data_IF_485060102659
#
_entry.id   IF_485060102659
#
_cell.length_a   1.000
_cell.length_b   1.000
_cell.length_c   1.000
_cell.angle_alpha   90.00
_cell.angle_beta   90.00
_cell.angle_gamma   90.00
#
_symmetry.space_group_name_H-M   'P 1'
#
loop_
_entity.id
_entity.type
_entity.pdbx_description
1 polymer ?
#
# COMPACT_ATOMS: atom_id res chain seq x y z
N UNK A 1 -23.03 -11.50 5.63
CA UNK A 1 -23.24 -9.78 5.09
C UNK A 1 -23.90 -9.05 6.19
N UNK A 2 -23.15 -7.93 6.22
CA UNK A 2 -23.72 -6.96 7.05
C UNK A 2 -24.99 -6.10 6.80
N UNK A 3 -25.48 -5.79 7.66
CA UNK A 3 -27.52 -5.04 7.34
C UNK A 3 -26.29 -4.08 6.94
N UNK A 4 -25.79 -3.20 6.91
CA UNK A 4 -25.73 -1.98 6.45
C UNK A 4 -25.29 -2.11 4.98
N UNK A 5 -24.78 -3.14 4.47
CA UNK A 5 -24.22 -3.23 3.06
C UNK A 5 -26.02 -3.33 2.32
N UNK A 6 -26.55 -4.44 3.12
CA UNK A 6 -27.99 -4.69 2.62
C UNK A 6 -28.93 -3.76 2.26
N UNK A 7 -29.02 -3.14 3.24
CA UNK A 7 -29.97 -1.38 3.56
C UNK A 7 -29.31 -0.14 2.09
N UNK A 8 -28.01 0.11 2.52
CA UNK A 8 -27.45 1.11 1.51
C UNK A 8 -27.73 0.57 -0.07
N UNK A 9 -27.47 -1.12 -0.27
CA UNK A 9 -27.46 -1.56 -1.86
C UNK A 9 -28.77 -1.31 -2.29
N UNK A 10 -30.59 -1.33 -1.48
CA UNK A 10 -31.27 -1.57 -1.82
C UNK A 10 -31.68 -0.36 -1.63
N UNK A 11 -31.84 0.95 -0.95
CA UNK A 11 -31.83 2.02 -1.13
C UNK A 11 -31.03 3.04 -2.80
N UNK A 12 -29.48 2.48 -2.91
CA UNK A 12 -29.36 2.52 -3.92
C UNK A 12 -30.27 2.47 -5.19
N UNK A 13 -30.16 0.95 -5.25
CA UNK A 13 -31.01 0.17 -6.49
C UNK A 13 -32.44 0.72 -6.76
N UNK A 14 -33.57 1.08 -5.28
CA UNK A 14 -34.74 1.49 -5.87
C UNK A 14 -34.47 3.63 -6.42
N UNK A 15 -33.05 3.93 -6.06
CA UNK A 15 -33.18 5.42 -6.98
C UNK A 15 -32.93 5.28 -8.02
N UNK A 16 -31.98 4.33 -8.79
CA UNK A 16 -32.10 3.70 -10.04
C UNK A 16 -33.04 2.78 -10.71
N UNK A 17 -33.93 2.94 -10.50
CA UNK A 17 -35.18 1.63 -10.64
C UNK A 17 -34.66 0.12 -11.13
N UNK A 18 -34.14 -0.25 -10.02
CA UNK A 18 -33.28 -1.49 -10.08
C UNK A 18 -34.17 -2.51 -9.48
N UNK A 19 -34.84 -3.42 -9.71
CA UNK A 19 -35.48 -4.39 -9.18
C UNK A 19 -34.47 -5.51 -8.82
N UNK A 20 -34.46 -6.31 -7.31
CA UNK A 20 -34.38 -7.53 -6.80
C UNK A 20 -34.26 -7.81 -5.70
N UNK A 21 -33.77 -9.39 -5.40
CA UNK A 21 -33.40 -9.38 -3.95
C UNK A 21 -32.08 -8.58 -3.61
N UNK A 22 -32.03 -8.35 -2.18
CA UNK A 22 -30.86 -7.24 -1.71
C UNK A 22 -29.44 -8.14 -1.74
N UNK A 23 -29.58 -9.22 -1.49
CA UNK A 23 -28.44 -9.74 -1.57
C UNK A 23 -27.89 -10.37 -3.33
N UNK A 24 -28.49 -10.55 -4.09
CA UNK A 24 -28.09 -10.76 -5.45
C UNK A 24 -27.60 -9.36 -5.97
N UNK A 25 -28.25 -7.88 -5.87
CA UNK A 25 -28.03 -7.19 -5.89
C UNK A 25 -25.88 -7.11 -5.40
N UNK A 26 -26.42 -7.00 -4.06
CA UNK A 26 -24.80 -6.89 -3.34
C UNK A 26 -23.71 -7.93 -4.24
N UNK A 27 -24.17 -9.10 -4.83
CA UNK A 27 -23.07 -9.82 -5.47
C UNK A 27 -22.97 -9.65 -6.52
N UNK A 28 -24.02 -8.81 -7.30
CA UNK A 28 -23.57 -8.50 -8.55
C UNK A 28 -22.23 -6.89 -8.47
N UNK A 29 -22.68 -6.27 -7.25
CA UNK A 29 -21.99 -5.22 -7.33
C UNK A 29 -20.48 -4.99 -7.22
N UNK A 30 -20.41 -6.09 -5.95
CA UNK A 30 -18.72 -7.44 -5.52
C UNK A 30 -17.92 -7.45 -6.99
N UNK A 31 -18.96 -8.13 -7.83
CA UNK A 31 -18.47 -8.58 -9.15
C UNK A 31 -18.23 -7.28 -9.98
N UNK A 32 -18.83 -6.59 -10.17
CA UNK A 32 -19.03 -5.30 -11.27
C UNK A 32 -18.02 -3.68 -10.99
N UNK A 33 -18.44 -3.51 -9.73
CA UNK A 33 -18.10 -2.44 -9.05
C UNK A 33 -16.68 -2.21 -8.46
N UNK A 34 -16.15 -3.31 -8.71
CA UNK A 34 -14.63 -2.90 -8.38
C UNK A 34 -13.65 -3.41 -9.27
N UNK A 35 -12.56 -2.65 -9.69
CA UNK A 35 -11.37 -2.93 -9.96
C UNK A 35 -10.41 -3.91 -9.01
N UNK A 36 -10.39 -4.92 -8.55
CA UNK A 36 -9.50 -5.96 -8.09
C UNK A 36 -9.24 -7.31 -9.02
N UNK A 37 -7.05 -7.55 -8.98
CA UNK A 37 -6.93 -8.25 -9.81
C UNK A 37 -6.43 -9.56 -8.57
N UNK A 38 -6.94 -8.78 -7.47
CA UNK A 38 -6.78 -9.78 -6.34
C UNK A 38 -7.53 -9.75 -5.15
N UNK A 39 -8.21 -11.13 -5.15
CA UNK A 39 -9.28 -10.99 -3.61
C UNK A 39 -10.60 -10.60 -3.22
N UNK A 40 -11.32 -10.99 -2.72
CA UNK A 40 -13.21 -10.75 -2.77
C UNK A 40 -13.03 -9.64 -1.66
N UNK A 41 -14.02 -9.02 -2.66
CA UNK A 41 -14.52 -7.52 -2.14
C UNK A 41 -14.83 -7.39 -0.42
N UNK A 42 -14.26 -6.90 0.57
CA UNK A 42 -14.70 -7.20 2.04
C UNK A 42 -16.55 -6.39 1.72
N UNK A 43 -17.27 -6.91 2.74
CA UNK A 43 -18.84 -6.23 3.29
C UNK A 43 -18.59 -4.36 3.67
N UNK A 44 -17.57 -4.01 4.24
CA UNK A 44 -16.52 -2.83 4.60
C UNK A 44 -16.55 -1.82 3.08
N UNK A 45 -15.94 -2.36 2.77
CA UNK A 45 -15.41 -1.67 0.95
C UNK A 45 -16.68 -1.59 0.05
N UNK A 46 -17.89 -2.29 0.05
CA UNK A 46 -18.66 -2.44 -0.76
C UNK A 46 -19.58 -1.22 0.03
N UNK A 47 -20.00 -0.97 1.18
CA UNK A 47 -20.37 -0.02 1.74
C UNK A 47 -19.76 1.29 1.79
N UNK A 48 -18.59 1.06 1.90
CA UNK A 48 -17.86 2.63 1.64
C UNK A 48 -18.41 3.06 0.27
N UNK A 49 -18.13 2.38 -0.74
CA UNK A 49 -18.44 2.50 -2.31
C UNK A 49 -20.10 3.25 -1.96
N UNK A 50 -20.65 2.30 -1.62
CA UNK A 50 -22.19 2.84 -1.89
C UNK A 50 -22.71 3.91 -1.28
N UNK A 51 -21.73 4.11 0.36
CA UNK A 51 -22.03 5.60 0.92
C UNK A 51 -21.75 6.32 0.10
N UNK A 52 -20.61 6.53 -0.46
CA UNK A 52 -19.92 7.43 -1.95
C UNK A 52 -20.75 7.87 -2.77
N UNK A 53 -21.41 6.41 -3.53
CA UNK A 53 -22.39 6.35 -4.70
C UNK A 53 -23.49 7.56 -4.26
N UNK A 54 -24.46 7.01 -3.56
CA UNK A 54 -25.33 7.78 -2.42
C UNK A 54 -25.07 9.00 -1.93
N UNK A 55 -23.90 9.55 -2.07
CA UNK A 55 -23.95 10.98 -1.39
C UNK A 55 -24.08 11.78 -2.86
N UNK A 56 -23.60 11.08 -3.76
CA UNK A 56 -23.25 11.90 -5.43
C UNK A 56 -24.13 11.49 -6.13
N UNK A 57 -25.19 11.07 -5.73
CA UNK A 57 -26.25 10.08 -6.63
C UNK A 57 -25.60 9.16 -8.39
N UNK A 58 -23.95 8.50 -8.24
CA UNK A 58 -23.58 8.08 -9.12
C UNK A 58 -24.18 6.77 -8.78
N UNK A 59 -24.32 6.06 -10.38
CA UNK A 59 -24.81 4.94 -10.87
C UNK A 59 -23.60 3.74 -11.12
N UNK A 60 -23.38 2.81 -9.69
CA UNK A 60 -22.55 1.71 -10.02
C UNK A 60 -22.96 0.91 -11.06
N UNK A 61 -23.80 0.89 -11.34
CA UNK A 61 -24.20 -1.10 -12.40
C UNK A 61 -23.38 0.19 -14.00
N UNK A 62 -24.11 1.31 -14.49
CA UNK A 62 -23.09 1.94 -15.52
C UNK A 62 -21.93 2.21 -15.06
N UNK A 63 -21.18 2.13 -14.02
CA UNK A 63 -19.68 2.27 -13.99
C UNK A 63 -19.64 3.79 -13.81
N UNK A 64 -20.66 4.60 -13.77
CA UNK A 64 -20.20 6.22 -13.39
C UNK A 64 -19.92 6.72 -11.53
N UNK A 65 -19.67 5.03 -10.87
CA UNK A 65 -19.03 5.43 -9.85
C UNK A 65 -18.15 3.38 -9.59
N UNK A 66 -17.22 3.40 -9.32
CA UNK A 66 -16.37 1.88 -9.07
C UNK A 66 -15.34 2.14 -8.37
N UNK A 67 -14.47 1.47 -7.81
CA UNK A 67 -13.57 1.40 -6.75
C UNK A 67 -12.41 0.54 -6.87
N UNK A 68 -11.48 0.75 -6.88
CA UNK A 68 -10.04 -0.06 -6.31
C UNK A 68 -10.01 -0.23 -4.92
N UNK A 69 -9.91 -1.78 -4.50
CA UNK A 69 -9.61 -1.96 -2.89
C UNK A 69 -8.29 -1.38 -2.82
N UNK A 70 -8.29 -0.33 -1.94
CA UNK A 70 -6.58 -0.32 -1.22
C UNK A 70 -5.95 -1.58 -0.06
N UNK A 71 -5.01 -0.96 0.09
CA UNK A 71 -4.06 -2.57 0.77
C UNK A 71 -4.22 -2.22 2.15
N UNK A 72 -5.21 -1.12 2.32
CA UNK A 72 -5.27 -1.19 3.86
C UNK A 72 -6.73 -1.69 4.33
N UNK A 73 -7.46 -2.20 3.60
CA UNK A 73 -8.76 -2.40 3.64
C UNK A 73 -9.67 -1.37 3.51
N UNK A 74 -9.02 -0.38 2.57
CA UNK A 74 -10.06 1.09 2.16
C UNK A 74 -10.04 0.83 1.01
N UNK A 75 -10.91 1.80 0.45
CA UNK A 75 -11.47 2.28 -1.02
C UNK A 75 -10.78 3.26 -1.69
N UNK A 76 -10.57 3.34 -3.29
CA UNK A 76 -10.13 4.57 -3.90
C UNK A 76 -11.82 4.90 -4.70
N UNK A 77 -12.23 5.47 -4.15
CA UNK A 77 -13.49 5.61 -5.41
C UNK A 77 -13.45 6.01 -6.31
N UNK A 78 -13.71 5.61 -7.53
CA UNK A 78 -13.28 6.51 -8.88
C UNK A 78 -14.78 6.92 -9.57
N UNK A 79 -14.73 7.73 -9.90
CA UNK A 79 -15.46 8.06 -11.19
C UNK A 79 -15.32 8.40 -12.66
N UNK A 80 -16.04 7.95 -13.32
CA UNK A 80 -16.02 7.91 -15.12
C UNK A 80 -16.50 9.15 -15.22
N UNK A 81 -16.11 9.66 -16.52
CA UNK A 81 -16.57 10.87 -17.58
C UNK A 81 -17.62 10.88 -17.23
N UNK A 82 -18.73 9.79 -17.55
CA UNK A 82 -19.89 10.09 -17.36
C UNK A 82 -20.73 10.54 -15.99
N UNK A 83 -19.84 10.37 -15.12
CA UNK A 83 -20.58 9.98 -13.49
C UNK A 83 -19.64 11.79 -13.24
N UNK A 84 -18.75 12.12 -13.05
CA UNK A 84 -18.08 13.64 -13.73
C UNK A 84 -19.15 14.73 -14.28
N UNK A 85 -20.04 14.05 -15.90
CA UNK A 85 -20.43 15.15 -16.05
C UNK A 85 -22.32 14.98 -15.42
N UNK A 86 -22.34 13.95 -15.33
CA UNK A 86 -23.55 14.02 -14.57
C UNK A 86 -23.89 15.33 -13.09
N UNK A 87 -22.64 14.66 -12.19
CA UNK A 87 -22.37 15.61 -11.10
C UNK A 87 -22.45 17.18 -11.48
N UNK A 88 -21.47 17.14 -12.24
CA UNK A 88 -21.85 18.75 -12.43
C UNK A 88 -22.91 19.27 -13.14
N UNK A 89 -23.22 18.63 -13.94
CA UNK A 89 -24.69 19.26 -14.97
C UNK A 89 -25.93 18.98 -13.85
N UNK A 90 -26.15 18.45 -12.86
CA UNK A 90 -27.10 18.63 -11.86
C UNK A 90 -27.11 19.09 -10.76
N UNK A 91 -25.57 19.77 -10.29
CA UNK A 91 -25.74 20.72 -9.56
C UNK A 91 -26.08 21.95 -9.73
N UNK A 92 -26.78 22.45 -8.34
CA UNK A 92 -27.48 23.72 -8.80
C UNK A 92 -27.62 25.04 -9.04
N UNK A 93 -26.20 25.15 -8.89
CA UNK A 93 -26.13 26.07 -8.87
C UNK A 93 -24.36 26.23 -10.05
N UNK A 94 -24.95 24.78 -10.81
CA UNK A 94 -24.14 24.93 -12.31
C UNK A 94 -25.20 26.07 -13.22
N UNK A 95 -24.00 27.12 -13.71
CA UNK A 95 -24.65 27.85 -15.06
C UNK A 95 -23.51 27.60 -16.71
N UNK A 96 -22.90 26.68 -16.52
CA UNK A 96 -22.12 26.27 -17.49
C UNK A 96 -20.12 26.24 -17.31
N UNK A 97 -19.93 26.05 -18.24
CA UNK A 97 -18.03 25.93 -18.38
C UNK A 97 -17.87 26.06 -19.84
N UNK A 98 -16.47 26.98 -19.75
CA UNK A 98 -15.99 27.03 -20.85
C UNK A 98 -14.54 26.65 -20.53
N UNK A 99 -13.52 26.22 -21.83
CA UNK A 99 -12.12 26.03 -21.54
C UNK A 99 -11.55 27.23 -22.32
N UNK A 100 -10.46 27.49 -21.75
CA UNK A 100 -9.50 28.02 -23.09
C UNK A 100 -7.77 27.17 -22.65
N UNK A 101 -7.44 27.20 -24.14
CA UNK A 101 -6.34 26.58 -23.92
C UNK A 101 -4.68 27.40 -24.48
N UNK A 102 -4.04 27.41 -23.85
CA UNK A 102 -2.23 27.80 -24.52
C UNK A 102 -2.33 27.81 -25.89
N UNK A 103 -2.23 28.99 -26.86
CA UNK A 103 -0.98 28.34 -28.28
C UNK A 103 -0.04 27.89 -28.50
N UNK A 104 0.86 27.38 -27.41
CA UNK A 104 2.10 26.98 -27.53
C UNK A 104 1.57 25.56 -27.81
N UNK A 105 2.20 24.72 -28.26
CA UNK A 105 1.10 22.97 -28.41
C UNK A 105 3.20 22.17 -28.25
N UNK A 106 2.63 21.46 -27.39
CA UNK A 106 3.84 21.39 -26.60
C UNK A 106 3.71 19.38 -27.22
N UNK A 107 5.18 18.38 -27.39
CA UNK A 107 4.91 17.18 -27.53
C UNK A 107 5.21 16.24 -26.45
N UNK A 108 4.37 15.65 -25.44
CA UNK A 108 4.95 14.79 -24.57
C UNK A 108 5.46 13.63 -25.17
N UNK A 109 6.56 13.08 -24.16
CA UNK A 109 7.14 11.92 -24.38
C UNK A 109 6.09 10.44 -24.31
N UNK A 110 6.64 9.87 -26.03
CA UNK A 110 5.45 8.52 -25.93
C UNK A 110 4.28 9.17 -26.57
N UNK A 111 3.83 10.57 -26.40
CA UNK A 111 1.93 10.96 -27.35
C UNK A 111 2.22 11.30 -28.47
N UNK A 112 1.19 10.65 -29.17
CA UNK A 112 1.13 10.18 -30.79
C UNK A 112 0.69 11.79 -31.64
N UNK A 113 0.58 12.94 -30.28
CA UNK A 113 -0.36 14.47 -30.93
C UNK A 113 0.71 15.21 -30.03
N UNK A 114 0.82 16.75 -30.52
CA UNK A 114 0.83 17.70 -29.95
C UNK A 114 -0.47 18.18 -28.82
N UNK A 115 -0.09 18.80 -27.56
CA UNK A 115 -1.31 19.05 -27.12
C UNK A 115 -0.95 20.37 -26.53
N UNK A 116 -1.91 21.33 -26.31
CA UNK A 116 -1.99 22.97 -25.31
C UNK A 116 -1.06 22.40 -24.32
N UNK A 117 0.12 23.42 -24.05
CA UNK A 117 0.77 23.34 -22.83
C UNK A 117 0.09 23.26 -21.23
N UNK A 118 -1.11 23.79 -21.74
CA UNK A 118 -2.15 23.97 -20.47
C UNK A 118 -3.67 24.15 -21.50
N UNK A 119 -4.44 24.06 -20.16
CA UNK A 119 -5.46 24.44 -20.17
C UNK A 119 -6.58 24.87 -19.12
N UNK A 120 -7.07 26.12 -19.33
CA UNK A 120 -8.03 26.55 -18.32
C UNK A 120 -9.50 25.69 -18.25
N UNK A 121 -10.11 25.35 -17.07
CA UNK A 121 -11.86 25.60 -17.03
C UNK A 121 -11.89 26.73 -16.24
N UNK A 122 -13.24 26.98 -16.88
CA UNK A 122 -13.88 28.23 -16.42
C UNK A 122 -15.36 27.63 -16.27
N UNK A 123 -15.59 27.84 -14.93
CA UNK A 123 -16.99 27.07 -14.72
C UNK A 123 -17.64 28.60 -13.77
N UNK A 124 -19.11 28.60 -14.62
CA UNK A 124 -19.79 29.33 -13.78
C UNK A 124 -20.52 29.23 -12.82
N UNK A 125 -21.09 30.01 -11.77
CA UNK A 125 -22.17 29.61 -10.71
C UNK A 125 -23.14 30.71 -10.81
N UNK A 126 -24.26 29.72 -10.83
CA UNK A 126 -25.80 30.86 -10.53
C UNK A 126 -25.85 32.06 -9.32
N UNK A 127 -25.24 31.60 -8.44
CA UNK A 127 -24.62 32.43 -7.06
C UNK A 127 -23.69 33.04 -7.07
N UNK A 128 -22.48 33.16 -7.95
CA UNK A 128 -21.04 34.00 -8.10
C UNK A 128 -21.21 34.86 -9.20
N UNK A 129 -21.07 36.03 -9.04
CA UNK A 129 -19.97 37.30 -10.09
C UNK A 129 -19.37 36.41 -10.71
N UNK A 130 -18.22 35.81 -10.64
CA UNK A 130 -17.60 35.45 -11.20
C UNK A 130 -16.95 34.22 -11.23
N UNK A 131 -16.83 33.67 -12.39
CA UNK A 131 -16.15 31.98 -12.47
C UNK A 131 -15.37 31.77 -11.99
N UNK A 132 -15.12 30.27 -11.17
CA UNK A 132 -14.15 29.49 -10.95
C UNK A 132 -12.82 29.18 -12.06
N UNK A 133 -12.01 30.01 -11.89
CA UNK A 133 -10.84 29.35 -13.17
C UNK A 133 -9.77 28.51 -12.53
N UNK A 134 -9.62 27.57 -13.34
CA UNK A 134 -8.57 26.27 -12.94
C UNK A 134 -7.67 26.14 -14.23
N UNK A 135 -6.51 26.32 -14.20
CA UNK A 135 -5.52 26.00 -14.87
C UNK A 135 -4.86 24.86 -14.03
N UNK A 136 -4.68 23.49 -15.29
CA UNK A 136 -3.88 22.26 -15.39
C UNK A 136 -3.01 22.11 -16.73
N UNK A 137 -1.55 22.26 -15.88
CA UNK A 137 -0.51 21.79 -17.13
C UNK A 137 -0.47 20.46 -17.66
N UNK A 138 -0.08 20.46 -18.57
CA UNK A 138 0.61 19.16 -19.41
C UNK A 138 1.39 18.40 -18.90
N UNK A 139 2.75 19.25 -18.71
CA UNK A 139 3.76 18.38 -17.61
C UNK A 139 3.43 18.06 -16.16
N UNK A 140 2.34 18.36 -15.54
CA UNK A 140 2.10 18.23 -14.25
C UNK A 140 1.27 17.00 -14.32
N UNK A 141 -0.03 16.66 -15.21
CA UNK A 141 -1.09 16.19 -15.07
C UNK A 141 -0.66 14.51 -16.08
N UNK A 142 -0.05 14.91 -17.34
CA UNK A 142 0.45 13.65 -18.27
C UNK A 142 1.05 12.66 -17.56
N UNK A 143 1.08 11.52 -18.15
CA UNK A 143 1.13 10.22 -17.43
C UNK A 143 2.05 9.80 -18.18
N UNK A 144 3.43 9.43 -18.45
CA UNK A 144 4.32 8.59 -19.32
C UNK A 144 3.88 6.92 -19.94
N UNK A 145 4.13 6.81 -21.32
CA UNK A 145 4.16 4.94 -21.07
C UNK A 145 5.06 4.61 -20.32
N UNK A 146 4.39 3.76 -19.50
CA UNK A 146 5.48 2.38 -19.03
C UNK A 146 5.48 1.54 -19.30
N UNK A 147 6.62 0.94 -18.72
CA UNK A 147 7.23 -1.06 -19.37
C UNK A 147 6.52 -1.64 -18.25
N UNK A 148 4.93 -2.49 -19.28
CA UNK A 148 4.73 -3.29 -18.52
C UNK A 148 5.86 -4.97 -18.67
N UNK A 149 5.26 -6.12 -18.24
CA UNK A 149 5.82 -7.36 -18.51
C UNK A 149 5.63 -7.56 -19.98
N UNK A 150 4.56 -7.03 -20.64
CA UNK A 150 4.98 -7.93 -22.33
C UNK A 150 5.44 -6.56 -23.30
N UNK A 151 5.84 -5.52 -22.88
CA UNK A 151 6.25 -4.05 -23.68
C UNK A 151 6.27 -2.46 -23.03
N UNK A 152 6.20 -1.85 -23.98
CA UNK A 152 5.79 -0.27 -23.41
C UNK A 152 3.94 -0.35 -23.36
N UNK A 153 3.22 -0.10 -22.71
CA UNK A 153 1.95 0.09 -22.56
C UNK A 153 1.88 1.52 -22.71
N UNK A 154 0.90 1.64 -23.69
CA UNK A 154 0.52 2.97 -24.04
C UNK A 154 -1.05 3.50 -24.25
N UNK A 155 -1.51 4.18 -23.04
CA UNK A 155 -2.24 4.47 -22.54
C UNK A 155 -3.18 5.64 -23.99
N UNK A 156 -4.38 6.33 -22.92
CA UNK A 156 -5.09 7.48 -23.21
C UNK A 156 -4.38 8.62 -23.00
N UNK A 157 -3.74 8.67 -22.38
CA UNK A 157 -2.74 9.64 -21.99
C UNK A 157 -1.94 9.72 -23.64
N UNK A 158 -1.36 9.00 -24.50
CA UNK A 158 -0.72 9.24 -25.24
C UNK A 158 -1.65 8.83 -26.42
N UNK A 159 -2.67 8.14 -27.02
CA UNK A 159 -3.88 8.23 -27.75
C UNK A 159 -4.44 9.34 -28.33
N UNK A 160 -4.99 9.86 -26.81
CA UNK A 160 -6.16 11.42 -26.50
C UNK A 160 -5.28 12.43 -25.65
N UNK A 161 -4.31 12.59 -25.83
CA UNK A 161 -3.47 13.87 -25.07
C UNK A 161 -4.52 15.11 -24.50
N UNK A 162 -4.85 15.70 -25.68
CA UNK A 162 -6.05 16.53 -25.95
C UNK A 162 -7.26 16.49 -24.94
N UNK A 163 -8.00 15.44 -24.90
CA UNK A 163 -8.85 14.85 -24.61
C UNK A 163 -8.69 14.81 -23.15
N UNK A 164 -7.78 14.18 -22.55
CA UNK A 164 -7.22 13.77 -21.24
C UNK A 164 -6.72 14.83 -20.62
N UNK A 165 -6.41 15.86 -21.09
CA UNK A 165 -5.59 17.12 -20.58
C UNK A 165 -7.12 17.67 -20.10
N UNK A 166 -7.85 18.05 -21.21
CA UNK A 166 -9.51 18.70 -20.88
C UNK A 166 -10.41 17.74 -19.70
N UNK A 167 -9.99 16.02 -19.80
CA UNK A 167 -10.66 16.09 -18.50
C UNK A 167 -9.93 16.58 -16.87
N UNK A 168 -8.97 16.08 -17.16
CA UNK A 168 -8.05 17.14 -15.81
C UNK A 168 -8.72 18.60 -15.52
N UNK A 169 -8.77 19.03 -16.38
CA UNK A 169 -8.97 20.80 -16.08
C UNK A 169 -10.68 20.73 -16.16
N UNK A 170 -11.75 19.87 -16.72
CA UNK A 170 -13.21 19.72 -16.24
C UNK A 170 -12.97 19.16 -14.61
N UNK A 171 -12.40 18.28 -14.25
CA UNK A 171 -12.51 17.54 -12.87
C UNK A 171 -11.79 18.55 -11.76
N UNK A 172 -10.80 18.63 -11.55
CA UNK A 172 -9.80 19.94 -11.19
C UNK A 172 -10.98 21.36 -10.74
N UNK A 173 -11.66 22.04 -12.25
CA UNK A 173 -12.46 23.04 -11.84
C UNK A 173 -13.37 22.74 -11.14
N UNK A 174 -14.51 21.56 -11.13
CA UNK A 174 -15.51 20.93 -10.74
C UNK A 174 -15.07 20.85 -9.47
N UNK A 175 -14.04 20.21 -8.80
CA UNK A 175 -13.83 20.28 -7.28
C UNK A 175 -13.42 21.76 -6.72
N UNK A 176 -12.77 22.27 -7.46
CA UNK A 176 -12.85 24.09 -6.69
C UNK A 176 -14.42 24.60 -6.65
N UNK A 177 -15.00 24.34 -7.81
CA UNK A 177 -16.36 25.18 -7.79
C UNK A 177 -17.06 24.69 -7.25
N UNK A 178 -17.19 23.46 -6.92
CA UNK A 178 -18.45 23.00 -6.49
C UNK A 178 -18.06 21.66 -4.97
N UNK A 179 -17.18 21.88 -4.75
CA UNK A 179 -16.30 20.90 -3.31
C UNK A 179 -16.41 19.71 -3.61
N UNK A 180 -16.28 18.89 -4.42
CA UNK A 180 -16.53 17.33 -4.76
C UNK A 180 -15.12 17.26 -4.12
N UNK A 181 -15.24 16.60 -3.40
CA UNK A 181 -14.30 15.50 -2.29
C UNK A 181 -14.14 14.14 -2.52
N UNK A 182 -13.02 13.37 -2.00
CA UNK A 182 -12.85 11.91 -1.84
C UNK A 182 -13.50 10.98 -3.12
N UNK A 183 -13.80 11.58 -4.57
CA UNK A 183 -13.85 10.74 -5.49
C UNK A 183 -12.68 10.97 -6.55
N UNK A 184 -12.11 10.57 -7.43
CA UNK A 184 -10.75 10.44 -8.34
C UNK A 184 -11.14 10.34 -9.29
N UNK A 185 -10.54 10.55 -10.76
CA UNK A 185 -10.56 10.12 -11.25
C UNK A 185 -9.55 8.65 -11.90
N UNK A 186 -9.85 7.94 -13.18
CA UNK A 186 -9.22 6.76 -13.02
C UNK A 186 -7.25 6.88 -12.85
N UNK A 187 -7.03 7.81 -13.22
CA UNK A 187 -5.43 8.02 -13.68
C UNK A 187 -5.04 8.27 -12.19
N UNK A 188 -5.68 9.31 -11.55
CA UNK A 188 -5.37 9.91 -10.02
C UNK A 188 -5.66 8.18 -9.09
N UNK A 189 -6.67 8.05 -9.24
CA UNK A 189 -7.14 6.01 -8.58
C UNK A 189 -5.62 5.28 -8.97
N UNK A 190 -5.26 5.00 -9.74
CA UNK A 190 -3.80 3.79 -10.30
C UNK A 190 -2.98 5.00 -9.76
N UNK A 191 -2.34 6.12 -9.91
CA UNK A 191 -0.80 6.39 -9.19
C UNK A 191 -1.09 6.10 -7.60
N UNK A 192 -2.45 6.15 -6.91
CA UNK A 192 -2.78 6.18 -5.33
C UNK A 192 -2.00 4.77 -5.45
N UNK A 193 -3.20 4.01 -5.84
CA UNK A 193 -3.03 2.47 -5.74
C UNK A 193 -1.51 2.24 -6.35
N UNK A 194 -0.96 2.45 -6.88
CA UNK A 194 0.51 2.20 -7.18
C UNK A 194 1.68 2.81 -6.49
N UNK A 195 1.15 3.92 -5.35
CA UNK A 195 1.63 4.55 -4.04
C UNK A 195 3.01 5.23 -4.93
N UNK A 196 2.53 5.80 -6.07
CA UNK A 196 3.26 6.48 -7.00
C UNK A 196 3.28 7.84 -6.95
N UNK A 197 1.80 8.13 -6.11
CA UNK A 197 1.32 9.76 -5.48
C UNK A 197 2.54 10.25 -4.57
N UNK A 198 3.60 11.48 -5.04
CA UNK A 198 4.32 12.29 -4.18
C UNK A 198 3.00 13.33 -3.20
N UNK A 199 1.75 13.27 -3.73
CA UNK A 199 0.85 14.04 -3.37
C UNK A 199 0.44 12.89 -1.85
N UNK A 200 0.76 13.97 -1.06
CA UNK A 200 0.28 13.81 0.61
C UNK A 200 -1.11 13.51 0.29
N UNK A 201 -1.69 13.46 0.95
CA UNK A 201 -3.13 13.63 1.11
C UNK A 201 -3.25 14.36 2.34
N UNK A 202 -3.46 15.53 2.28
CA UNK A 202 -3.86 16.61 3.32
C UNK A 202 -4.60 16.19 3.84
N UNK A 203 -5.22 15.53 4.55
CA UNK A 203 -6.32 14.50 5.02
C UNK A 203 -5.90 13.99 6.56
N UNK A 204 -4.70 13.74 7.01
CA UNK A 204 -4.42 13.24 7.92
C UNK A 204 -3.43 13.95 8.34
N UNK A 205 -3.38 14.82 9.59
CA UNK A 205 -1.76 15.31 10.17
C UNK A 205 -0.75 13.88 10.35
N UNK A 206 0.01 13.57 9.75
CA UNK A 206 0.95 12.51 9.72
C UNK A 206 1.24 13.08 11.42
N UNK A 207 0.97 12.22 12.55
CA UNK A 207 1.66 12.23 13.23
C UNK A 207 3.39 12.65 13.14
N UNK A 208 3.87 13.60 13.42
CA UNK A 208 5.51 13.86 12.93
C UNK A 208 6.18 12.93 13.76
N UNK A 209 6.08 11.99 13.17
CA UNK A 209 7.79 10.95 13.57
C UNK A 209 8.25 12.28 14.42
N UNK A 210 8.71 11.84 15.87
CA UNK A 210 9.14 12.50 16.74
C UNK A 210 10.66 12.39 16.17
N UNK A 211 11.41 13.15 16.09
CA UNK A 211 12.99 13.51 15.43
C UNK A 211 13.68 12.10 16.41
N UNK A 212 14.52 11.13 15.83
CA UNK A 212 14.76 10.36 16.73
C UNK A 212 15.98 10.79 18.02
N UNK A 213 15.42 10.93 18.93
CA UNK A 213 16.38 11.49 20.24
C UNK A 213 17.71 10.52 20.27
N UNK A 214 18.36 11.28 20.89
CA UNK A 214 19.56 10.77 21.29
C UNK A 214 19.61 9.51 22.52
N UNK A 215 20.20 8.67 22.39
CA UNK A 215 20.06 7.16 23.44
C UNK A 215 20.76 8.09 25.08
N UNK A 216 19.72 8.26 25.68
CA UNK A 216 20.00 8.83 26.92
C UNK A 216 21.29 8.35 27.78
N UNK A 217 22.08 9.28 27.78
CA UNK A 217 23.42 9.10 28.52
C UNK A 217 23.34 7.74 29.87
N UNK A 218 22.57 8.55 30.66
CA UNK A 218 22.03 7.76 31.96
C UNK A 218 21.81 6.10 31.93
N UNK A 219 20.88 5.90 30.72
CA UNK A 219 20.81 5.00 30.74
C UNK A 219 21.71 3.97 29.81
N UNK A 220 22.45 4.48 28.90
CA UNK A 220 23.59 3.99 28.25
C UNK A 220 24.41 3.81 29.05
N UNK A 221 25.01 4.16 30.54
CA UNK A 221 26.09 4.36 31.23
C UNK A 221 25.28 3.25 32.51
N UNK A 222 23.98 3.21 32.56
CA UNK A 222 23.30 1.27 33.28
C UNK A 222 23.21 0.47 32.52
N UNK A 223 23.46 0.48 31.32
CA UNK A 223 23.45 -0.46 30.30
C UNK A 223 24.84 -1.01 30.07
N UNK A 224 25.99 0.08 29.92
CA UNK A 224 27.08 -0.09 29.12
C UNK A 224 27.76 -1.39 29.92
N UNK A 225 27.66 -2.15 31.12
CA UNK A 225 28.46 -3.09 32.01
C UNK A 225 27.90 -4.55 30.88
N UNK A 226 26.41 -4.58 31.21
CA UNK A 226 25.56 -5.90 30.58
C UNK A 226 25.93 -6.08 29.17
N UNK A 227 25.99 -4.92 28.36
CA UNK A 227 26.52 -4.55 26.80
C UNK A 227 27.77 -5.22 26.76
N UNK A 228 28.89 -4.65 27.70
CA UNK A 228 30.61 -5.32 27.59
C UNK A 228 30.69 -6.81 27.95
N UNK A 229 29.77 -7.05 29.11
CA UNK A 229 29.38 -8.62 29.29
C UNK A 229 29.30 -9.79 27.98
N UNK A 230 28.40 -9.19 27.67
CA UNK A 230 27.96 -9.53 25.66
C UNK A 230 28.80 -9.79 24.98
N UNK A 231 29.76 -8.31 24.48
CA UNK A 231 30.45 -8.32 23.66
C UNK A 231 31.96 -9.20 24.08
N UNK A 232 32.18 -9.17 25.74
CA UNK A 232 33.30 -9.55 25.54
C UNK A 232 33.25 -11.10 26.09
N UNK A 233 32.27 -11.47 26.11
CA UNK A 233 31.55 -13.00 25.98
C UNK A 233 31.45 -13.77 24.16
N UNK A 234 31.51 -12.91 23.64
CA UNK A 234 31.93 -13.06 21.74
C UNK A 234 30.33 -13.50 21.74
N UNK A 235 28.99 -13.35 22.50
CA UNK A 235 27.45 -13.40 22.30
C UNK A 235 27.26 -12.84 21.02
N UNK A 236 27.49 -11.67 21.05
CA UNK A 236 27.21 -10.33 20.06
C UNK A 236 28.43 -9.83 19.64
N UNK A 237 28.44 -8.93 18.29
CA UNK A 237 29.26 -7.95 18.22
C UNK A 237 28.79 -6.83 18.70
N UNK A 238 29.52 -5.84 18.52
CA UNK A 238 29.34 -4.28 18.93
C UNK A 238 27.65 -3.76 17.36
N UNK A 239 28.48 -4.07 16.95
CA UNK A 239 27.29 -3.42 15.69
C UNK A 239 26.30 -4.57 15.67
N UNK A 240 26.20 -5.73 16.01
CA UNK A 240 24.71 -5.90 16.01
C UNK A 240 23.91 -6.13 17.31
N UNK A 241 25.03 -5.57 18.50
CA UNK A 241 24.35 -5.21 19.48
C UNK A 241 23.38 -3.95 19.47
N UNK A 242 24.11 -2.94 18.49
CA UNK A 242 23.65 -1.63 18.06
C UNK A 242 22.31 -1.83 17.33
N UNK A 243 22.33 -2.48 16.30
CA UNK A 243 20.74 -3.02 15.59
C UNK A 243 20.10 -3.24 16.05
N UNK A 244 20.51 -4.72 16.87
CA UNK A 244 19.17 -4.44 17.77
C UNK A 244 18.62 -3.97 18.81
N UNK A 245 19.35 -2.97 19.33
CA UNK A 245 18.82 -1.83 20.21
C UNK A 245 18.55 -1.04 19.75
N UNK A 246 18.88 -0.60 17.94
CA UNK A 246 17.70 0.17 17.53
C UNK A 246 16.68 -0.63 17.10
N UNK A 247 16.21 -1.81 16.60
CA UNK A 247 15.02 -2.18 16.21
C UNK A 247 14.18 -2.17 17.54
N UNK A 248 14.32 -2.30 18.47
CA UNK A 248 13.30 -2.12 19.43
C UNK A 248 12.81 -0.75 19.94
N UNK A 249 13.78 0.10 19.57
CA UNK A 249 13.63 1.86 19.32
C UNK A 249 13.72 2.31 18.69
N UNK A 250 12.68 2.36 17.95
CA UNK A 250 13.07 2.80 15.90
C UNK A 250 13.38 4.55 16.47
N UNK A 251 12.79 5.22 17.48
CA UNK A 251 12.94 6.50 18.09
C UNK A 251 14.23 7.18 18.85
N UNK A 252 15.05 5.98 18.78
CA UNK A 252 16.20 6.17 19.65
C UNK A 252 17.74 5.74 19.19
N UNK A 253 18.42 6.98 18.82
CA UNK A 253 19.37 6.31 18.42
C UNK A 253 20.75 6.93 19.45
N UNK A 254 21.88 5.66 18.94
CA UNK A 254 23.20 5.75 20.19
C UNK A 254 23.70 6.91 19.24
N UNK A 255 24.69 7.90 19.89
CA UNK A 255 25.50 8.83 19.39
C UNK A 255 26.23 8.59 18.89
N UNK A 256 27.42 9.00 18.24
CA UNK A 256 28.63 8.16 17.40
C UNK A 256 29.45 7.88 18.77
N UNK A 257 29.61 8.89 19.76
CA UNK A 257 30.55 8.94 21.08
C UNK A 257 29.70 7.42 21.93
N UNK A 258 28.75 7.16 21.63
CA UNK A 258 28.60 5.42 22.22
C UNK A 258 28.48 4.79 21.31
N UNK A 259 28.48 5.08 19.89
CA UNK A 259 28.85 3.80 19.10
C UNK A 259 30.25 3.09 19.17
N UNK A 260 31.81 4.30 19.31
CA UNK A 260 32.53 4.11 19.61
C UNK A 260 33.03 3.59 20.89
N UNK A 261 31.97 3.83 22.07
CA UNK A 261 32.60 3.54 23.21
C UNK A 261 32.18 1.65 22.95
N UNK A 262 31.21 1.11 22.53
CA UNK A 262 30.43 0.02 22.40
C UNK A 262 31.64 -0.74 21.27
N UNK A 263 31.93 -0.01 20.48
CA UNK A 263 33.14 -0.77 19.44
C UNK A 263 34.14 -1.42 19.90
N UNK A 264 34.65 -0.07 20.89
CA UNK A 264 36.10 -0.38 21.35
C UNK A 264 36.39 -1.67 22.76
N UNK A 265 35.00 -1.99 22.79
CA UNK A 265 35.14 -3.18 23.94
C UNK A 265 35.76 -4.22 23.07
N UNK A 266 36.82 -5.05 23.47
CA UNK A 266 37.31 -6.28 22.81
C UNK A 266 37.27 -7.34 23.35
N UNK A 267 36.35 -8.63 22.54
CA UNK A 267 36.07 -9.93 23.06
C UNK A 267 37.24 -10.33 23.75
N UNK A 268 36.75 -11.06 25.13
CA UNK A 268 38.29 -11.34 25.78
C UNK A 268 38.44 -13.14 25.34
N UNK A 269 39.17 -13.62 24.47
CA UNK A 269 40.07 -14.88 24.22
C UNK A 269 40.58 -15.28 25.58
N UNK A 270 39.23 -16.14 26.38
CA UNK A 270 39.98 -17.19 26.97
C UNK A 270 40.80 -18.28 26.96
N UNK A 271 42.20 -18.24 26.74
CA UNK A 271 42.72 -19.26 26.85
C UNK A 271 42.84 -20.31 27.64
N UNK A 272 42.28 -21.64 27.67
CA UNK A 272 43.01 -22.76 28.13
C UNK A 272 42.46 -23.73 27.82
N UNK A 273 42.65 -24.70 27.23
CA UNK A 273 43.76 -25.94 27.09
C UNK A 273 43.43 -27.08 26.71
N UNK A 274 44.94 -27.45 25.94
CA UNK A 274 45.43 -29.02 26.11
C UNK A 274 45.24 -29.78 24.86
N UNK A 275 46.03 -29.67 24.07
CA UNK A 275 46.73 -30.65 22.90
C UNK A 275 46.49 -32.06 23.42
N UNK A 276 45.83 -32.67 21.79
CA UNK A 276 45.79 -33.90 21.19
C UNK A 276 45.26 -33.81 19.93
N UNK A 277 46.52 -33.93 18.96
CA UNK A 277 46.34 -34.29 17.82
C UNK A 277 46.18 -35.96 17.87
N UNK A 278 45.87 -36.43 16.67
CA UNK A 278 46.33 -36.02 15.24
C UNK A 278 45.63 -36.25 13.77
N UNK A 279 45.92 -36.00 12.74
CA UNK A 279 45.86 -36.74 11.66
C UNK A 279 44.86 -37.03 10.85
N UNK A 280 44.37 -36.71 9.78
CA UNK A 280 43.98 -37.27 8.60
C UNK A 280 42.96 -36.48 8.02
N UNK A 281 43.42 -35.68 6.71
CA UNK A 281 42.69 -35.24 5.39
C UNK A 281 40.70 -34.47 5.27
N UNK A 282 41.05 -33.73 4.68
CA UNK A 282 40.01 -33.24 4.00
C UNK A 282 38.77 -33.56 3.61
N UNK A 283 37.96 -32.52 4.29
CA UNK A 283 36.94 -32.28 3.20
C UNK A 283 36.16 -30.81 3.67
N UNK A 284 35.11 -29.94 3.51
CA UNK A 284 34.80 -28.62 3.42
C UNK A 284 34.03 -28.25 4.45
N UNK A 285 33.77 -27.32 4.56
CA UNK A 285 33.39 -26.83 6.40
C UNK A 285 32.18 -27.61 6.70
N UNK A 286 31.50 -28.02 7.56
CA UNK A 286 29.94 -28.87 7.83
C UNK A 286 30.38 -27.50 9.14
N UNK A 287 28.13 -26.96 8.90
CA UNK A 287 28.06 -25.90 9.89
C UNK A 287 27.99 -27.13 11.28
N UNK A 288 28.03 -26.34 12.55
CA UNK A 288 28.08 -26.18 13.62
C UNK A 288 26.63 -27.48 14.28
N UNK A 289 26.77 -28.25 14.77
CA UNK A 289 25.53 -29.12 15.25
C UNK A 289 24.58 -29.07 16.43
N UNK A 290 24.91 -27.64 16.93
CA UNK A 290 24.46 -27.16 17.82
C UNK A 290 23.26 -26.19 18.00
N UNK A 291 23.18 -26.05 16.56
CA UNK A 291 21.95 -24.65 16.49
C UNK A 291 21.17 -24.87 14.96
N UNK A 292 21.47 -26.35 14.17
CA UNK A 292 20.56 -26.83 13.03
C UNK A 292 19.19 -26.87 13.74
N UNK A 293 18.60 -26.50 13.58
CA UNK A 293 16.67 -26.79 13.65
C UNK A 293 16.35 -28.03 12.42
N UNK A 294 15.81 -29.16 14.08
CA UNK A 294 15.57 -30.33 12.92
C UNK A 294 14.21 -30.24 12.66
N UNK A 295 13.98 -31.43 11.44
CA UNK A 295 12.77 -31.28 10.88
C UNK A 295 11.39 -31.27 12.10
N UNK A 296 12.17 -32.20 13.13
CA UNK A 296 10.84 -32.50 14.32
C UNK A 296 10.92 -31.53 14.89
N UNK A 297 11.35 -30.61 15.11
CA UNK A 297 11.25 -29.33 15.99
C UNK A 297 10.27 -28.53 15.77
N UNK A 298 10.23 -28.28 14.11
CA UNK A 298 9.67 -27.59 13.18
C UNK A 298 8.19 -27.84 12.87
N UNK A 299 8.52 -29.53 12.95
CA UNK A 299 7.22 -30.56 12.41
C UNK A 299 6.16 -30.53 13.84
N UNK A 300 6.57 -30.51 14.87
CA UNK A 300 6.12 -30.28 15.97
C UNK A 300 5.46 -28.89 16.42
N UNK A 301 6.40 -27.70 16.02
CA UNK A 301 5.59 -26.31 15.81
C UNK A 301 4.62 -25.99 15.36
N UNK A 302 4.47 -26.58 13.99
CA UNK A 302 3.53 -26.34 12.79
C UNK A 302 1.84 -27.67 13.33
N UNK A 303 2.43 -28.52 14.13
CA UNK A 303 1.24 -29.14 14.50
C UNK A 303 0.52 -28.90 15.93
N UNK A 304 1.28 -27.67 16.67
CA UNK A 304 0.76 -26.91 18.13
C UNK A 304 0.24 -25.93 17.76
N UNK A 305 0.21 -25.28 16.52
CA UNK A 305 -0.43 -24.28 16.28
C UNK A 305 -1.80 -23.73 16.43
N UNK A 306 -2.15 -23.14 17.01
CA UNK A 306 -4.21 -22.97 17.56
C UNK A 306 -4.03 -21.77 16.81
N UNK A 307 -3.44 -20.65 15.80
CA UNK A 307 -3.86 -19.71 14.91
C UNK A 307 -2.72 -19.42 14.09
N UNK A 308 -3.40 -18.88 13.19
CA UNK A 308 -2.49 -18.32 11.80
C UNK A 308 -1.30 -17.50 11.69
N UNK A 309 -1.36 -16.73 12.76
CA UNK A 309 0.05 -16.19 13.69
C UNK A 309 1.34 -17.35 14.30
N UNK A 310 0.68 -18.05 14.46
CA UNK A 310 1.81 -19.14 15.45
C UNK A 310 1.92 -20.38 14.26
N UNK A 311 1.06 -20.07 13.40
CA UNK A 311 1.46 -21.06 12.29
C UNK A 311 2.47 -20.56 11.31
N UNK A 312 2.62 -19.39 11.13
CA UNK A 312 3.11 -18.46 10.25
C UNK A 312 4.71 -18.61 10.82
N UNK A 313 4.84 -17.86 12.13
CA UNK A 313 5.95 -18.19 12.62
C UNK A 313 6.41 -19.40 12.97
N UNK A 314 5.68 -20.49 12.76
CA UNK A 314 6.56 -22.01 12.52
C UNK A 314 6.93 -22.14 11.54
N UNK A 315 6.30 -21.98 10.44
CA UNK A 315 7.27 -22.20 8.73
C UNK A 315 8.03 -21.00 8.37
N UNK A 316 8.69 -19.78 9.27
CA UNK A 316 9.47 -19.74 8.66
C UNK A 316 10.65 -20.09 9.74
N UNK A 317 10.52 -20.91 10.23
CA UNK A 317 11.48 -22.39 10.63
C UNK A 317 11.88 -23.08 9.21
N UNK A 318 10.89 -23.36 8.51
CA UNK A 318 11.23 -24.37 7.37
C UNK A 318 12.35 -24.28 6.92
N UNK A 319 12.83 -22.79 6.58
CA UNK A 319 13.83 -22.73 5.53
C UNK A 319 15.30 -23.07 6.11
N UNK A 320 15.33 -23.05 7.22
CA UNK A 320 16.49 -23.28 8.47
C UNK A 320 16.68 -24.88 8.55
N UNK A 321 15.85 -25.82 8.24
CA UNK A 321 16.23 -27.17 7.89
C UNK A 321 16.96 -27.12 6.99
N UNK A 322 18.53 -28.06 6.71
CA UNK A 322 19.28 -28.36 6.18
C UNK A 322 18.90 -29.51 4.56
N UNK A 323 17.69 -30.08 4.95
CA UNK A 323 17.14 -30.98 3.88
C UNK A 323 15.93 -30.58 2.88
N UNK A 324 16.07 -30.31 2.14
CA UNK A 324 15.78 -30.25 1.04
C UNK A 324 14.48 -30.67 1.03
N UNK A 325 14.45 -31.90 1.00
CA UNK A 325 12.91 -33.02 0.97
C UNK A 325 12.09 -33.02 2.35
N UNK A 326 13.13 -32.69 3.28
CA UNK A 326 12.46 -32.50 4.49
C UNK A 326 11.81 -31.28 4.35
N UNK A 327 11.63 -29.92 3.75
CA UNK A 327 11.74 -28.70 3.99
C UNK A 327 10.09 -28.86 2.76
N UNK A 328 9.97 -29.89 1.68
CA UNK A 328 9.11 -30.15 0.92
C UNK A 328 8.05 -30.78 1.88
N UNK A 329 8.24 -31.76 2.77
CA UNK A 329 7.46 -32.01 3.62
C UNK A 329 6.88 -31.37 4.77
N UNK A 330 7.38 -30.44 5.37
CA UNK A 330 7.15 -29.40 6.20
C UNK A 330 6.23 -28.36 5.75
N UNK A 331 6.44 -28.25 4.53
CA UNK A 331 5.58 -26.98 3.35
C UNK A 331 4.05 -27.88 3.33
N UNK A 332 3.90 -29.25 3.34
CA UNK A 332 2.79 -29.62 2.98
C UNK A 332 2.57 -29.90 4.14
N UNK A 333 2.99 -29.91 5.39
CA UNK A 333 2.00 -30.10 6.64
C UNK A 333 1.60 -28.51 7.22
N UNK A 334 2.44 -27.74 6.59
CA UNK A 334 2.45 -26.07 7.05
C UNK A 334 0.82 -26.08 5.86
N UNK A 335 0.49 -26.69 5.06
CA UNK A 335 -0.74 -26.09 3.66
C UNK A 335 -1.62 -26.91 4.50
N UNK A 336 -1.49 -28.37 5.14
CA UNK A 336 -2.94 -28.82 5.73
C UNK A 336 -2.87 -28.29 6.89
N UNK A 337 -2.77 -27.64 7.78
CA UNK A 337 -2.44 -27.09 8.80
C UNK A 337 -3.40 -25.96 8.69
N UNK A 338 -2.91 -24.67 7.41
CA UNK A 338 -3.77 -23.64 7.32
C UNK A 338 -4.92 -23.72 6.73
N UNK A 339 -5.33 -25.14 6.24
CA UNK A 339 -6.92 -25.18 5.55
C UNK A 339 -7.53 -25.46 6.96
N UNK A 340 -6.87 -26.31 8.01
CA UNK A 340 -7.91 -26.97 9.28
C UNK A 340 -7.79 -25.68 9.71
N UNK A 341 -7.43 -24.48 10.09
CA UNK A 341 -7.09 -23.30 10.29
C UNK A 341 -7.99 -22.18 9.89
N UNK A 342 -8.13 -22.22 8.38
CA UNK A 342 -9.25 -20.84 8.17
C UNK A 342 -10.65 -21.90 8.12
N UNK A 343 -10.73 -23.11 8.64
CA UNK A 343 -12.22 -24.16 8.82
C UNK A 343 -12.97 -23.55 9.82
N UNK A 344 -12.14 -22.99 11.09
CA UNK A 344 -12.39 -23.02 12.24
C UNK A 344 -13.25 -21.76 12.67
#
# INVERSE_FOLDING_TARGET
MSNIVLSQAKKLAETFGIEGDAQEIVSILKATAFRSDKGEVSDAQLAALLIVAGQYGLNPWTKEIYAFPDKKNGIVPVVGVDGWSRIINEHPQFDGMEFRASETMVRMPGANVDAPEWIESVIYRKDRSRPTVVREYLDEVYREPFKGQYGVVVGPWQTHTKRFLRHKGTIQGARLAFGFGGIYDQDEAERIVEGKTGEKFMGAVDEVKPEPTPYPAEQFTANLPKWREVIQSARKSADDLIQFAQSRSPNTLFTEEQKATLRGIKPVKNATATDVQPKGETAAPAADPATAITFAQVNDQLNAAKDMDVLNIAADLIAKVADAEQQAELNAIYETRMYALERQ
#
